data_IF_339569406530
#
_entry.id   IF_339569406530
#
_cell.length_a   1.000
_cell.length_b   1.000
_cell.length_c   1.000
_cell.angle_alpha   90.00
_cell.angle_beta   90.00
_cell.angle_gamma   90.00
#
_symmetry.space_group_name_H-M   'P 1'
#
loop_
_entity.id
_entity.type
_entity.pdbx_description
1 polymer ?
#
# COMPACT_ATOMS: atom_id res chain seq x y z
N UNK A 1 8.86 -17.69 3.68
CA UNK A 1 7.59 -16.59 3.54
C UNK A 1 8.24 -15.79 2.43
N UNK A 2 7.28 -15.78 1.35
CA UNK A 2 7.47 -14.50 0.39
C UNK A 2 6.65 -13.41 0.90
N UNK A 3 7.13 -12.00 1.29
CA UNK A 3 6.44 -11.35 1.78
C UNK A 3 6.12 -9.63 1.12
N UNK A 4 5.17 -9.37 1.17
CA UNK A 4 5.01 -8.10 0.23
C UNK A 4 4.64 -6.74 0.68
N UNK A 5 5.63 -5.74 1.45
CA UNK A 5 5.49 -4.95 1.94
C UNK A 5 5.06 -3.60 1.65
N UNK A 6 3.72 -3.66 1.51
CA UNK A 6 3.31 -2.00 0.52
C UNK A 6 3.25 -1.14 1.36
N UNK A 7 4.06 0.39 1.27
CA UNK A 7 4.13 1.50 2.18
C UNK A 7 4.37 2.90 1.36
N UNK A 8 3.65 4.01 1.68
CA UNK A 8 3.78 5.09 1.24
C UNK A 8 5.92 5.74 1.34
N UNK A 9 6.01 5.14 1.95
CA UNK A 9 7.75 5.33 2.10
C UNK A 9 8.59 4.20 2.32
N UNK A 10 9.79 4.49 2.07
CA UNK A 10 10.90 3.48 2.00
C UNK A 10 12.37 4.35 1.89
N UNK A 11 12.65 4.75 2.89
CA UNK A 11 14.19 4.75 2.85
C UNK A 11 15.02 4.21 2.03
N UNK A 12 15.94 4.60 0.91
CA UNK A 12 16.42 5.54 0.64
C UNK A 12 15.58 6.15 -0.37
N UNK A 13 14.43 5.30 -0.99
CA UNK A 13 13.54 6.12 -2.09
C UNK A 13 12.65 7.35 -2.04
N UNK A 14 11.73 7.09 -0.79
CA UNK A 14 11.16 8.57 -0.36
C UNK A 14 11.55 8.16 1.56
N UNK A 15 11.08 9.22 1.67
CA UNK A 15 10.94 9.54 3.09
C UNK A 15 10.76 10.63 3.51
N UNK A 16 9.33 10.66 4.72
CA UNK A 16 8.93 11.89 5.43
C UNK A 16 9.12 11.55 6.75
N UNK A 17 8.97 10.50 7.50
CA UNK A 17 8.86 10.07 8.75
C UNK A 17 9.94 8.84 9.19
N UNK A 18 9.91 8.16 10.33
CA UNK A 18 10.13 7.35 10.57
C UNK A 18 9.59 5.98 10.34
N UNK A 19 8.39 5.72 9.24
CA UNK A 19 7.71 4.59 8.39
C UNK A 19 8.75 4.05 7.41
N UNK A 20 8.98 5.26 6.65
CA UNK A 20 10.65 5.38 5.76
C UNK A 20 11.57 4.30 6.32
N UNK A 21 12.02 4.55 7.66
CA UNK A 21 13.12 3.67 7.57
C UNK A 21 12.60 2.71 8.69
N UNK A 22 11.45 2.13 8.83
CA UNK A 22 11.14 0.99 9.42
C UNK A 22 11.16 0.01 7.76
N UNK A 23 10.19 0.45 7.18
CA UNK A 23 10.00 -0.56 5.43
C UNK A 23 11.62 0.23 4.68
N UNK A 24 12.70 0.71 5.27
CA UNK A 24 14.03 0.51 4.53
C UNK A 24 15.15 -0.04 5.05
N UNK A 25 14.58 -1.25 6.09
CA UNK A 25 15.65 -1.62 6.72
C UNK A 25 14.86 -3.17 7.06
N UNK A 26 13.35 -3.50 7.78
CA UNK A 26 13.00 -5.13 7.79
C UNK A 26 13.10 -5.63 6.93
N UNK A 27 12.40 -5.31 5.98
CA UNK A 27 12.84 -6.34 4.59
C UNK A 27 14.15 -6.76 4.26
N UNK A 28 15.24 -5.85 4.73
CA UNK A 28 16.43 -6.88 4.59
C UNK A 28 16.90 -7.69 5.22
N UNK A 29 16.29 -7.22 6.67
CA UNK A 29 16.45 -8.55 7.73
C UNK A 29 15.96 -9.77 7.59
N UNK A 30 14.65 -9.65 6.75
CA UNK A 30 13.63 -10.48 6.80
C UNK A 30 14.37 -11.87 5.92
N UNK A 31 14.83 -11.15 4.62
CA UNK A 31 15.74 -11.82 4.10
C UNK A 31 17.22 -12.86 4.57
N UNK A 32 17.83 -12.00 5.55
CA UNK A 32 18.54 -12.80 6.11
C UNK A 32 18.70 -13.53 7.06
N UNK A 33 17.21 -13.47 7.26
CA UNK A 33 16.56 -14.57 8.14
C UNK A 33 15.73 -15.79 6.96
N UNK A 34 15.98 -15.82 6.29
CA UNK A 34 16.08 -16.69 4.99
C UNK A 34 14.73 -16.62 4.66
N UNK A 35 13.97 -15.61 4.34
CA UNK A 35 12.42 -14.72 3.74
C UNK A 35 12.52 -14.45 2.50
N UNK A 36 11.68 -14.03 1.74
CA UNK A 36 11.81 -13.26 0.16
C UNK A 36 10.66 -12.04 1.20
N UNK A 37 11.39 -10.95 1.75
CA UNK A 37 10.89 -9.78 1.53
C UNK A 37 10.85 -8.95 0.13
N UNK A 38 9.78 -8.14 -0.39
CA UNK A 38 9.79 -7.46 -1.31
C UNK A 38 9.38 -5.84 -0.82
N UNK A 39 9.33 -4.51 -1.57
CA UNK A 39 8.93 -3.41 -0.90
C UNK A 39 8.03 -2.94 -2.47
N UNK A 40 7.16 -2.28 -2.06
CA UNK A 40 6.20 -2.04 -2.92
C UNK A 40 5.48 -0.72 -2.88
N UNK A 41 6.20 0.47 -3.70
CA UNK A 41 5.53 2.09 -3.27
C UNK A 41 5.04 2.91 -4.35
N UNK A 42 4.41 4.31 -4.24
CA UNK A 42 4.63 5.18 -5.13
C UNK A 42 5.87 5.23 -5.70
N UNK A 43 5.96 5.44 -6.94
CA UNK A 43 6.89 6.16 -7.86
C UNK A 43 6.66 7.82 -7.23
N UNK A 44 8.06 8.26 -6.81
CA UNK A 44 7.91 9.69 -7.04
C UNK A 44 9.68 10.50 -7.85
N UNK A 45 9.28 11.02 -7.75
CA UNK A 45 10.56 12.17 -8.57
C UNK A 45 11.47 12.59 -7.44
N UNK A 46 12.45 11.18 -6.66
CA UNK A 46 13.59 11.66 -6.23
C UNK A 46 14.72 11.61 -6.78
N UNK A 47 15.95 11.77 -6.28
CA UNK A 47 17.13 11.50 -6.23
C UNK A 47 17.35 9.75 -6.47
N UNK A 48 16.85 9.35 -5.66
CA UNK A 48 16.98 8.04 -5.62
C UNK A 48 16.28 7.63 -6.86
N UNK A 49 15.08 7.70 -7.63
CA UNK A 49 14.68 7.23 -8.78
C UNK A 49 16.01 7.72 -10.20
N UNK A 50 15.87 8.83 -10.20
CA UNK A 50 17.30 8.88 -10.70
C UNK A 50 18.32 8.25 -11.12
N UNK A 51 18.58 8.04 -10.11
CA UNK A 51 20.40 7.46 -9.92
C UNK A 51 20.48 5.98 -9.90
N UNK A 52 19.10 5.44 -10.25
CA UNK A 52 19.16 4.04 -10.42
C UNK A 52 18.79 3.41 -11.33
N UNK A 53 19.02 2.41 -12.03
CA UNK A 53 18.63 1.23 -13.26
C UNK A 53 17.26 0.88 -12.59
N UNK A 54 16.16 1.08 -13.42
CA UNK A 54 14.39 0.33 -13.50
C UNK A 54 14.37 -0.78 -14.39
N UNK A 55 13.79 -2.11 -14.42
CA UNK A 55 13.24 -3.04 -15.20
C UNK A 55 11.64 -2.66 -15.19
N UNK A 56 11.17 -2.61 -16.24
CA UNK A 56 9.76 -2.97 -16.21
C UNK A 56 8.85 -4.16 -16.03
N UNK A 57 8.31 -4.43 -14.94
CA UNK A 57 7.96 -5.85 -14.45
C UNK A 57 6.31 -6.32 -14.80
N UNK A 58 5.38 -4.85 -15.14
CA UNK A 58 4.36 -5.01 -15.52
C UNK A 58 3.42 -3.93 -16.13
N UNK A 59 2.48 -3.97 -16.79
CA UNK A 59 1.97 -2.68 -16.86
C UNK A 59 0.24 -3.09 -16.75
N UNK A 60 -0.58 -2.41 -16.93
CA UNK A 60 -2.16 -2.67 -16.62
C UNK A 60 -2.71 -1.69 -16.63
N UNK A 61 -3.61 -1.77 -16.63
CA UNK A 61 -5.05 -0.52 -16.65
C UNK A 61 -5.95 -0.87 -15.92
N UNK A 62 -6.44 0.61 -14.66
CA UNK A 62 -7.54 0.29 -14.11
C UNK A 62 -8.36 1.50 -14.04
N UNK A 63 -9.32 1.05 -13.31
CA UNK A 63 -10.13 2.58 -13.21
C UNK A 63 -10.58 3.02 -11.80
N UNK A 64 -10.69 3.83 -11.58
CA UNK A 64 -11.30 4.82 -10.12
C UNK A 64 -12.26 6.14 -10.57
N UNK A 65 -13.90 5.89 -10.29
CA UNK A 65 -14.83 6.18 -10.65
C UNK A 65 -15.02 6.02 -12.08
N UNK A 66 -15.27 7.28 -12.86
CA UNK A 66 -15.06 6.89 -14.21
C UNK A 66 -13.89 7.33 -14.61
N UNK A 67 -12.73 7.45 -14.26
CA UNK A 67 -11.59 7.76 -14.96
C UNK A 67 -10.49 6.24 -15.48
N UNK A 68 -10.72 6.29 -16.38
CA UNK A 68 -9.29 4.99 -16.59
C UNK A 68 -8.26 5.30 -16.72
N UNK A 69 -7.08 4.29 -16.18
CA UNK A 69 -5.72 4.62 -16.26
C UNK A 69 -5.22 3.53 -16.20
N UNK A 70 -3.10 4.12 -17.08
CA UNK A 70 -2.87 3.28 -17.18
C UNK A 70 -1.73 3.00 -16.02
N UNK A 71 -1.03 2.03 -15.74
CA UNK A 71 -0.20 1.66 -14.42
C UNK A 71 0.83 0.94 -15.33
N UNK A 72 2.34 1.41 -14.23
CA UNK A 72 3.43 0.54 -14.72
C UNK A 72 3.93 0.21 -13.53
N UNK A 73 4.25 -1.02 -13.38
CA UNK A 73 5.42 -1.17 -11.69
C UNK A 73 7.06 -1.83 -12.47
N UNK A 74 7.88 -0.95 -12.22
CA UNK A 74 9.20 -1.34 -12.09
C UNK A 74 9.92 -1.75 -11.29
N UNK A 75 10.84 -2.41 -11.43
CA UNK A 75 11.69 -3.04 -9.77
C UNK A 75 12.96 -2.55 -10.34
N UNK A 76 13.85 -2.11 -9.26
CA UNK A 76 15.02 -1.68 -9.20
C UNK A 76 15.94 -2.90 -9.80
N UNK A 77 16.87 -2.85 -10.41
CA UNK A 77 17.73 -3.67 -10.65
C UNK A 77 18.82 -4.73 -10.15
N UNK A 78 19.36 -3.75 -9.15
CA UNK A 78 20.47 -4.23 -8.83
C UNK A 78 20.53 -4.51 -7.17
N UNK A 79 19.24 -4.59 -6.91
CA UNK A 79 18.84 -5.18 -5.19
C UNK A 79 19.57 -4.66 -4.21
N UNK A 80 20.71 -3.58 -4.59
CA UNK A 80 21.28 -2.86 -3.29
C UNK A 80 21.07 -2.78 -2.17
N UNK A 81 19.10 -2.61 -1.98
CA UNK A 81 18.79 -2.48 -0.52
C UNK A 81 18.85 -3.38 0.04
N UNK A 82 19.12 -4.71 -0.71
CA UNK A 82 19.28 -6.50 0.13
C UNK A 82 17.49 -6.50 -0.18
N UNK A 83 16.65 -5.97 -0.69
CA UNK A 83 15.19 -6.55 -0.86
C UNK A 83 14.91 -5.96 -1.69
N UNK A 84 13.81 -6.22 -2.90
CA UNK A 84 13.71 -6.45 -4.14
C UNK A 84 12.64 -4.69 -4.26
N UNK A 85 12.93 -4.01 -4.62
CA UNK A 85 12.09 -2.34 -4.92
C UNK A 85 11.59 -2.62 -5.79
N UNK A 86 10.38 -2.18 -5.88
CA UNK A 86 9.35 -1.93 -6.27
C UNK A 86 8.67 -0.54 -6.45
N UNK A 87 8.58 -0.02 -7.58
CA UNK A 87 7.66 1.13 -7.86
C UNK A 87 5.89 1.50 -8.45
N UNK A 88 5.37 1.61 -8.08
CA UNK A 88 4.23 1.75 -9.18
C UNK A 88 3.89 3.36 -9.58
N UNK A 89 3.50 3.66 -11.14
CA UNK A 89 3.80 4.65 -11.97
C UNK A 89 2.24 4.35 -12.29
N UNK A 90 2.20 5.61 -11.91
CA UNK A 90 0.77 6.30 -12.88
C UNK A 90 1.16 7.41 -13.64
N UNK A 91 0.90 8.17 -14.32
CA UNK A 91 1.51 9.14 -15.09
C UNK A 91 0.38 10.33 -14.79
N UNK A 92 1.07 11.28 -14.20
CA UNK A 92 0.08 12.29 -13.49
C UNK A 92 -0.22 12.45 -12.40
N UNK A 93 -0.37 10.89 -11.83
CA UNK A 93 -0.93 10.92 -10.55
C UNK A 93 0.23 10.76 -9.34
N UNK A 94 0.96 9.90 -9.41
CA UNK A 94 1.87 9.28 -8.30
C UNK A 94 3.11 9.96 -8.66
N UNK A 95 3.60 10.46 -10.09
CA UNK A 95 4.77 11.04 -10.29
C UNK A 95 5.23 12.06 -10.10
N UNK A 96 5.14 12.84 -8.49
CA UNK A 96 5.44 13.53 -7.44
C UNK A 96 6.76 13.94 -6.90
N UNK A 97 7.08 14.91 -6.65
CA UNK A 97 8.22 15.43 -5.68
C UNK A 97 7.98 15.04 -4.44
N UNK A 98 6.97 15.48 -3.59
CA UNK A 98 7.06 15.58 -2.42
C UNK A 98 5.93 13.56 -2.15
N UNK A 99 6.09 13.65 -1.09
CA UNK A 99 5.33 12.26 -0.82
C UNK A 99 3.95 12.60 -0.72
N UNK A 100 3.67 13.52 0.75
CA UNK A 100 2.63 13.90 0.92
C UNK A 100 1.87 15.95 0.78
N UNK A 101 0.49 15.62 0.90
CA UNK A 101 0.16 17.40 1.08
C UNK A 101 -0.45 18.06 -0.55
N UNK A 102 -0.82 17.26 -1.24
CA UNK A 102 -1.47 17.42 -2.28
C UNK A 102 -3.00 17.25 -2.34
N UNK A 103 -4.03 18.17 -2.99
CA UNK A 103 -5.32 18.19 -3.29
C UNK A 103 -5.99 16.87 -3.39
N UNK A 104 -5.23 15.75 -3.66
CA UNK A 104 -5.36 14.99 -4.27
C UNK A 104 -4.88 14.06 -4.07
N UNK A 105 -4.09 13.94 -2.87
CA UNK A 105 -3.86 12.64 -1.46
C UNK A 105 -4.67 11.46 -1.92
N UNK A 106 -5.58 11.76 -1.27
CA UNK A 106 -6.99 10.64 -1.42
C UNK A 106 -7.06 10.07 -2.47
N UNK A 107 -6.82 10.83 -3.75
CA UNK A 107 -7.14 9.59 -5.01
C UNK A 107 -5.44 9.26 -5.69
N UNK A 108 -4.96 9.63 -5.12
CA UNK A 108 -3.17 9.23 -5.42
C UNK A 108 -3.04 7.80 -4.71
N UNK A 109 -3.84 7.97 -3.34
CA UNK A 109 -3.38 6.66 -2.40
C UNK A 109 -3.98 5.67 -2.71
N UNK A 110 -5.64 5.56 -3.16
CA UNK A 110 -6.74 5.00 -3.41
C UNK A 110 -5.91 4.05 -4.85
N UNK A 111 -5.79 5.14 -5.93
CA UNK A 111 -5.21 4.53 -7.43
C UNK A 111 -4.21 3.51 -6.80
N UNK A 112 -3.03 4.07 -6.23
CA UNK A 112 -2.28 2.93 -5.80
C UNK A 112 -2.11 1.93 -5.01
N UNK A 113 -3.39 1.85 -4.11
CA UNK A 113 -3.69 0.59 -3.66
C UNK A 113 -4.71 -0.82 -4.45
N UNK A 114 -5.21 0.30 -5.77
CA UNK A 114 -5.94 -0.37 -6.41
C UNK A 114 -4.70 -1.36 -7.66
N UNK A 115 -3.94 -0.43 -7.84
CA UNK A 115 -2.75 -0.98 -8.42
C UNK A 115 -2.35 -1.94 -7.93
N UNK A 116 -1.48 -2.10 -6.67
CA UNK A 116 -1.28 -3.23 -6.15
C UNK A 116 -1.60 -4.69 -5.87
N UNK A 117 -3.39 -4.49 -5.84
CA UNK A 117 -4.17 -5.27 -5.78
C UNK A 117 -4.40 -6.28 -6.83
N UNK A 118 -4.38 -4.97 -8.30
CA UNK A 118 -4.98 -5.78 -9.37
C UNK A 118 -3.40 -6.37 -10.02
N UNK A 119 -2.05 -5.35 -9.75
CA UNK A 119 -0.96 -6.36 -9.96
C UNK A 119 -0.38 -7.83 -9.16
N UNK A 120 -1.13 -7.81 -7.64
CA UNK A 120 -0.84 -8.99 -7.14
C UNK A 120 -1.99 -9.93 -7.45
N UNK A 121 -2.94 -9.83 -8.24
CA UNK A 121 -4.50 -10.78 -8.34
C UNK A 121 -3.64 -11.25 -9.77
N UNK A 122 -2.69 -10.53 -11.04
CA UNK A 122 -2.28 -11.21 -11.91
C UNK A 122 -1.19 -12.21 -11.51
N UNK A 123 -0.67 -12.53 -10.33
CA UNK A 123 0.43 -13.74 -10.15
C UNK A 123 0.29 -14.41 -10.14
N UNK A 124 0.85 -15.96 -11.24
CA UNK A 124 0.58 -16.53 -10.99
C UNK A 124 0.97 -17.55 -9.37
N UNK A 125 2.02 -17.09 -8.86
CA UNK A 125 2.34 -17.71 -7.74
C UNK A 125 1.81 -16.72 -6.23
N UNK A 126 1.20 -16.59 -5.33
CA UNK A 126 0.44 -15.89 -4.63
C UNK A 126 1.84 -15.40 -3.67
N UNK A 127 2.30 -14.35 -2.85
CA UNK A 127 2.54 -14.07 -1.71
C UNK A 127 2.07 -15.05 -0.45
N UNK A 128 3.38 -15.35 0.70
CA UNK A 128 2.59 -15.45 1.81
C UNK A 128 1.94 -14.60 2.56
N UNK A 129 2.19 -13.38 2.44
CA UNK A 129 1.71 -11.90 3.23
C UNK A 129 1.90 -10.66 2.34
N UNK A 130 0.30 -9.78 2.70
CA UNK A 130 0.48 -8.42 2.32
C UNK A 130 0.95 -7.80 3.53
N UNK A 131 2.22 -7.37 3.52
CA UNK A 131 2.16 -6.12 4.94
C UNK A 131 1.79 -4.67 4.72
N UNK A 132 0.81 -4.31 4.62
CA UNK A 132 0.38 -2.89 4.75
C UNK A 132 0.82 -1.92 5.79
N UNK A 133 1.52 -0.98 5.67
CA UNK A 133 1.81 0.22 6.47
C UNK A 133 0.92 1.60 6.29
N UNK A 134 0.69 1.78 7.61
CA UNK A 134 -0.24 3.12 7.35
C UNK A 134 -1.51 3.04 6.65
N UNK A 135 -2.13 4.21 7.11
CA UNK A 135 -3.66 4.05 6.45
C UNK A 135 -3.52 4.49 4.85
N UNK A 136 -2.41 4.95 4.39
CA UNK A 136 -2.07 4.87 3.00
C UNK A 136 -2.32 3.77 1.79
N UNK A 137 -2.05 2.32 3.00
CA UNK A 137 -2.33 1.18 2.07
C UNK A 137 -3.60 0.78 3.25
N UNK A 138 -4.11 1.45 4.04
CA UNK A 138 -4.96 0.29 4.95
C UNK A 138 -6.46 0.22 4.24
N UNK A 139 -6.59 1.04 2.81
CA UNK A 139 -7.66 -0.31 2.09
C UNK A 139 -7.30 -1.21 1.85
N UNK A 140 -6.35 -1.69 1.08
CA UNK A 140 -5.95 -3.27 0.77
C UNK A 140 -6.13 -4.05 1.15
N UNK A 141 -6.34 -4.55 2.75
CA UNK A 141 -7.01 -5.43 3.48
C UNK A 141 -8.67 -5.44 2.89
N UNK A 142 -9.49 -4.68 2.53
CA UNK A 142 -10.52 -4.53 3.10
C UNK A 142 -10.47 -5.34 0.87
N UNK A 143 -9.72 -4.35 0.08
CA UNK A 143 -10.06 -4.69 -1.19
C UNK A 143 -9.89 -6.64 -1.59
N UNK A 144 -8.57 -6.92 -0.86
CA UNK A 144 -8.35 -7.97 -1.40
C UNK A 144 -9.48 -8.98 -0.61
N UNK A 145 -10.29 -8.76 0.01
CA UNK A 145 -11.01 -9.54 0.70
C UNK A 145 -12.51 -9.59 -0.15
N UNK A 146 -13.15 -8.08 0.01
CA UNK A 146 -14.22 -7.77 -0.97
C UNK A 146 -14.60 -7.13 -1.97
N UNK A 147 -13.68 -6.76 -2.62
CA UNK A 147 -13.63 -6.55 -4.07
C UNK A 147 -13.87 -7.69 -4.88
N UNK A 148 -14.49 -7.48 -5.86
CA UNK A 148 -14.96 -8.66 -7.05
C UNK A 148 -13.76 -8.91 -7.75
N UNK A 149 -13.44 -8.03 -8.43
CA UNK A 149 -12.01 -7.88 -9.15
C UNK A 149 -10.42 -8.54 -8.52
N UNK A 150 -10.35 -9.04 -7.24
CA UNK A 150 -9.45 -9.17 -6.37
C UNK A 150 -9.87 -10.36 -5.51
N UNK A 151 -10.62 -10.94 -5.96
CA UNK A 151 -10.66 -12.41 -4.85
C UNK A 151 -10.06 -13.81 -5.35
N UNK A 152 -9.15 -13.56 -6.23
CA UNK A 152 -7.93 -14.55 -6.02
C UNK A 152 -6.98 -14.23 -5.14
N UNK A 153 -7.19 -12.59 -4.44
CA UNK A 153 -6.02 -12.84 -2.98
C UNK A 153 -6.26 -12.39 -1.61
N UNK A 154 -8.01 -13.10 -1.56
CA UNK A 154 -9.00 -13.27 -0.57
C UNK A 154 -8.55 -13.98 0.40
N UNK A 155 -7.62 -14.96 0.36
CA UNK A 155 -6.84 -16.23 1.31
C UNK A 155 -5.77 -15.80 1.54
N UNK A 156 -4.66 -14.57 1.64
CA UNK A 156 -3.51 -14.22 1.39
C UNK A 156 -4.26 -13.25 3.09
N UNK A 157 -3.15 -13.95 3.81
CA UNK A 157 -3.09 -12.75 5.25
C UNK A 157 -2.41 -11.63 4.92
N UNK A 158 -3.17 -10.70 5.56
CA UNK A 158 -2.92 -9.40 5.65
C UNK A 158 -2.51 -8.75 7.03
N UNK A 159 -1.20 -8.46 7.06
CA UNK A 159 -0.49 -7.44 8.18
C UNK A 159 -0.69 -6.38 8.52
N UNK A 160 -1.22 -4.91 8.95
CA UNK A 160 -1.50 -4.21 9.25
C UNK A 160 -0.76 -3.11 10.56
N UNK A 161 0.35 -2.19 10.24
CA UNK A 161 1.06 -1.73 10.98
C UNK A 161 0.85 -0.49 11.04
N UNK A 162 0.30 -0.09 12.41
CA UNK A 162 0.10 1.34 12.47
C UNK A 162 1.53 1.84 13.36
N UNK A 163 1.85 3.05 12.61
CA UNK A 163 2.85 3.96 12.79
C UNK A 163 2.85 5.44 13.27
N UNK A 164 1.14 5.75 12.69
CA UNK A 164 0.51 6.82 13.26
C UNK A 164 -0.54 6.82 13.42
N UNK A 165 -1.40 6.83 14.12
CA UNK A 165 -2.98 6.61 14.33
C UNK A 165 -3.29 8.28 14.63
N UNK A 166 -2.71 9.17 14.27
CA UNK A 166 -3.28 10.77 13.94
C UNK A 166 -4.07 10.87 12.68
N UNK A 167 -3.12 10.34 11.48
CA UNK A 167 -3.46 9.86 10.19
C UNK A 167 -4.23 9.02 9.92
N UNK A 168 -5.26 9.17 9.34
CA UNK A 168 -6.47 7.94 9.22
C UNK A 168 -7.09 7.98 7.83
N UNK A 169 -6.66 9.00 7.16
CA UNK A 169 -6.69 9.05 5.51
C UNK A 169 -8.00 8.67 5.25
N UNK A 170 -9.41 9.16 6.41
CA UNK A 170 -10.58 9.47 6.20
C UNK A 170 -10.89 10.26 4.77
N UNK A 171 -12.27 10.29 4.27
CA UNK A 171 -13.01 10.78 3.26
C UNK A 171 -14.41 10.66 2.95
N UNK A 172 -15.22 11.44 2.62
CA UNK A 172 -16.30 11.25 2.57
C UNK A 172 -16.87 10.31 1.92
N UNK A 173 -18.35 10.15 2.26
CA UNK A 173 -18.58 8.76 1.14
C UNK A 173 -19.20 9.32 0.17
N UNK A 174 -19.53 10.72 -0.58
CA UNK A 174 -19.47 11.24 -1.48
C UNK A 174 -18.47 10.95 -2.67
N UNK A 175 -17.30 10.22 -2.45
CA UNK A 175 -16.30 9.92 -3.04
C UNK A 175 -15.75 8.23 -3.07
N UNK A 176 -17.24 7.36 -2.73
CA UNK A 176 -17.23 6.09 -2.46
C UNK A 176 -17.27 5.00 -4.18
N UNK A 177 -17.35 6.08 -4.99
CA UNK A 177 -17.49 5.74 -6.24
C UNK A 177 -15.99 5.58 -7.35
N UNK A 178 -14.89 6.07 -5.70
CA UNK A 178 -13.74 5.77 -6.54
C UNK A 178 -13.24 4.01 -6.19
N UNK A 179 -13.64 3.75 -5.52
CA UNK A 179 -13.67 2.08 -4.83
C UNK A 179 -14.04 1.66 -6.28
N UNK A 180 -12.86 0.24 -6.12
CA UNK A 180 -13.27 -0.88 -6.94
C UNK A 180 -14.68 -1.76 -6.44
N UNK A 181 -15.49 -2.39 -7.58
CA UNK A 181 -16.59 -2.69 -7.37
C UNK A 181 -16.45 -3.98 -5.85
N UNK A 182 -17.17 -3.70 -5.19
CA UNK A 182 -17.23 -4.50 -3.75
C UNK A 182 -18.66 -4.99 -3.82
N UNK A 183 -18.50 -6.04 -2.32
CA UNK A 183 -19.68 -6.97 -1.91
C UNK A 183 -20.67 -5.70 -0.83
N UNK A 184 -21.70 -5.03 -1.53
CA UNK A 184 -22.11 -3.73 -0.64
C UNK A 184 -22.88 -3.84 0.64
N UNK A 185 -23.16 -5.58 1.13
CA UNK A 185 -23.60 -5.89 2.82
C UNK A 185 -22.18 -5.20 3.62
N UNK A 186 -20.82 -5.23 2.85
CA UNK A 186 -19.58 -4.90 3.83
C UNK A 186 -19.12 -3.52 4.12
N UNK A 187 -20.06 -2.68 3.37
CA UNK A 187 -19.93 -1.13 3.46
C UNK A 187 -19.10 -0.40 5.11
N UNK A 188 -19.96 -1.30 6.14
CA UNK A 188 -19.48 -1.07 7.54
C UNK A 188 -18.19 -1.56 7.79
N UNK A 189 -17.57 -1.82 6.95
CA UNK A 189 -16.26 -2.34 7.38
C UNK A 189 -15.25 -1.04 6.66
N UNK A 190 -15.72 -0.35 5.95
CA UNK A 190 -15.35 0.79 4.90
C UNK A 190 -15.30 2.03 6.37
N UNK A 191 -16.55 2.24 6.96
CA UNK A 191 -17.20 3.26 7.23
C UNK A 191 -16.62 3.47 8.75
N UNK A 192 -16.20 4.46 9.22
CA UNK A 192 -16.18 5.20 10.42
C UNK A 192 -16.50 6.67 11.33
N UNK A 193 -17.48 6.87 11.44
CA UNK A 193 -18.02 7.83 12.12
C UNK A 193 -18.59 8.76 10.83
N UNK A 194 -19.51 7.87 9.68
CA UNK A 194 -19.80 8.56 8.63
C UNK A 194 -18.96 8.63 7.30
N UNK A 195 -17.71 8.26 8.02
CA UNK A 195 -16.79 8.47 6.53
C UNK A 195 -16.20 7.13 6.19
N UNK A 196 -15.53 7.13 5.09
CA UNK A 196 -14.88 5.82 4.32
C UNK A 196 -13.22 6.17 5.40
N UNK A 197 -13.11 5.08 6.05
CA UNK A 197 -11.69 5.64 6.93
C UNK A 197 -10.96 4.14 6.62
N UNK A 198 -9.94 4.84 6.01
CA UNK A 198 -8.80 3.41 5.73
C UNK A 198 -8.01 2.78 6.95
N UNK A 199 -7.37 3.55 8.16
CA UNK A 199 -7.25 3.12 9.22
C UNK A 199 -8.17 2.10 9.63
N UNK A 200 -9.45 2.54 10.17
CA UNK A 200 -10.30 2.11 10.87
C UNK A 200 -10.78 1.01 9.67
N UNK A 201 -10.63 0.59 8.49
CA UNK A 201 -11.08 -0.31 7.26
C UNK A 201 -9.71 -1.40 7.71
N UNK A 202 -8.66 -0.19 8.17
CA UNK A 202 -7.75 -1.97 7.94
C UNK A 202 -7.68 -2.49 9.26
N UNK A 203 -8.02 -1.84 10.07
CA UNK A 203 -7.91 -2.72 11.51
C UNK A 203 -8.98 -3.60 11.55
N UNK A 204 -10.33 -3.29 10.98
CA UNK A 204 -11.25 -4.37 10.73
C UNK A 204 -11.08 -5.53 10.05
N UNK A 205 -10.18 -5.31 8.97
CA UNK A 205 -10.00 -6.24 7.94
C UNK A 205 -8.86 -6.76 8.15
N UNK A 206 -7.69 -6.75 8.72
CA UNK A 206 -6.73 -6.93 8.65
C UNK A 206 -6.46 -8.44 9.14
N UNK A 207 -5.88 -9.25 9.13
CA UNK A 207 -5.38 -10.49 9.45
C UNK A 207 -5.02 -10.40 11.14
N UNK A 208 -4.28 -9.42 10.61
CA UNK A 208 -3.71 -8.81 12.41
C UNK A 208 -3.06 -7.30 12.09
N UNK A 209 -2.88 -6.70 13.48
CA UNK A 209 -2.77 -5.67 13.76
C UNK A 209 -1.48 -5.34 14.54
N UNK A 210 -0.52 -4.50 13.87
CA UNK A 210 0.77 -4.37 14.88
C UNK A 210 0.88 -3.00 15.20
N UNK A 211 1.93 -2.73 15.83
CA UNK A 211 2.11 -0.98 15.90
C UNK A 211 3.72 -1.32 15.91
N UNK A 212 4.16 -0.03 16.47
CA UNK A 212 5.57 0.14 16.29
C UNK A 212 6.40 -0.18 17.47
N UNK A 213 5.56 -0.27 18.42
CA UNK A 213 6.17 -0.23 19.97
C UNK A 213 5.22 -0.62 21.18
N UNK A 214 5.24 -1.89 22.31
CA UNK A 214 4.25 -2.01 23.32
C UNK A 214 3.87 -0.35 24.00
N UNK A 215 4.73 0.51 24.03
CA UNK A 215 4.00 1.51 24.44
C UNK A 215 3.07 2.26 23.96
N UNK A 216 3.58 2.39 22.36
CA UNK A 216 2.75 3.19 21.36
C UNK A 216 1.45 2.08 21.37
N UNK A 217 1.31 0.85 21.26
CA UNK A 217 0.00 0.34 21.82
C UNK A 217 -1.11 0.57 22.59
N UNK A 218 -0.14 0.80 24.10
CA UNK A 218 -1.09 1.49 24.71
C UNK A 218 -1.25 2.80 25.05
N UNK A 219 -0.28 4.14 24.60
CA UNK A 219 -0.93 5.08 24.40
C UNK A 219 -2.20 5.04 22.99
N UNK A 220 -2.44 4.35 22.25
CA UNK A 220 -3.40 4.13 21.30
C UNK A 220 -5.16 3.54 22.19
N UNK A 221 -4.92 3.53 23.20
CA UNK A 221 -5.88 2.69 24.21
C UNK A 221 -6.44 4.08 24.78
N UNK A 222 -6.30 5.77 24.32
CA UNK A 222 -6.99 7.17 24.84
C UNK A 222 -6.83 7.83 24.04
#
# INVERSE_FOLDING_TARGET
MEIIHVSAECFPMAKAGGLGDVVGALPKYQNELGHVAKVVMPMYRTKFLYQNEWELVHEGSQRSGSHQFNYAVIKEKTNKLGFDLYLVDINGLLDREKIYGYDDDTQRFLAFQICVCDWLSKWQHKPDVIHCHDHHTGLIPFMVKYCYDFQSLANIPTVFTIHNAQYQGQFGWDRWYLLPSYDPYRWGMLDWDNTINPLASAMKCAWQVTTVSPSYLEELRY
#
